data_IF_784371618723
#
_entry.id   IF_784371618723
#
_cell.length_a   1.000
_cell.length_b   1.000
_cell.length_c   1.000
_cell.angle_alpha   90.00
_cell.angle_beta   90.00
_cell.angle_gamma   90.00
#
_symmetry.space_group_name_H-M   'P 1'
#
loop_
_entity.id
_entity.type
_entity.pdbx_description
1 polymer ?
#
# COMPACT_ATOMS: atom_id res chain seq x y z
N UNK A 1 -10.90 -13.70 -3.89
CA UNK A 1 -10.52 -13.83 -2.68
C UNK A 1 -10.53 -11.90 -2.44
N UNK A 2 -11.92 -11.28 -1.52
CA UNK A 2 -11.79 -10.01 -1.31
C UNK A 2 -9.87 -10.21 0.04
N UNK A 3 -9.28 -9.36 -0.96
CA UNK A 3 -8.00 -8.87 0.08
C UNK A 3 -8.08 -8.12 1.06
N UNK A 4 -7.58 -7.83 2.16
CA UNK A 4 -7.65 -6.87 3.22
C UNK A 4 -6.24 -6.22 4.07
N UNK A 5 -6.28 -5.04 4.05
CA UNK A 5 -5.44 -4.54 4.43
C UNK A 5 -5.49 -3.83 6.09
N UNK A 6 -4.86 -4.19 6.91
CA UNK A 6 -4.95 -3.61 8.21
C UNK A 6 -3.97 -2.69 8.64
N UNK A 7 -4.63 -1.57 9.13
CA UNK A 7 -3.73 0.05 9.27
C UNK A 7 -3.31 -0.27 10.75
N UNK A 8 -2.42 0.64 11.21
CA UNK A 8 -2.13 0.77 12.35
C UNK A 8 -3.03 1.00 13.31
N UNK A 9 -4.25 1.91 12.94
CA UNK A 9 -4.97 2.37 13.84
C UNK A 9 -6.40 1.29 14.09
N UNK A 10 -6.32 0.28 13.44
CA UNK A 10 -7.26 -0.92 12.92
C UNK A 10 -7.87 -0.78 11.60
N UNK A 11 -7.94 0.24 10.78
CA UNK A 11 -8.53 0.54 9.98
C UNK A 11 -7.98 -0.58 9.23
N UNK A 12 -9.59 -1.22 8.33
CA UNK A 12 -9.49 -2.36 7.66
C UNK A 12 -9.82 -1.80 6.11
N UNK A 13 -9.38 -2.18 5.24
CA UNK A 13 -9.17 -1.75 3.63
C UNK A 13 -9.72 -3.19 2.75
N UNK A 14 -10.69 -3.26 2.05
CA UNK A 14 -10.16 -4.05 0.89
C UNK A 14 -9.33 -3.28 -0.23
N UNK A 15 -8.70 -4.11 -0.20
CA UNK A 15 -7.31 -4.03 -1.36
C UNK A 15 -7.66 -3.39 -2.97
N UNK A 16 -8.99 -4.41 -3.07
CA UNK A 16 -9.58 -4.39 -4.41
C UNK A 16 -9.96 -2.51 -4.90
N UNK A 17 -10.12 -1.82 -3.58
CA UNK A 17 -10.47 -0.86 -3.65
C UNK A 17 -9.58 0.53 -3.75
N UNK A 18 -8.36 -0.01 -3.61
CA UNK A 18 -7.17 1.09 -3.22
C UNK A 18 -6.35 1.78 -4.38
N UNK A 19 -6.91 2.97 -4.45
CA UNK A 19 -6.61 3.48 -5.47
C UNK A 19 -5.26 4.24 -5.59
N UNK A 20 -4.66 5.05 -4.23
CA UNK A 20 -3.26 5.43 -4.16
C UNK A 20 -3.07 5.41 -3.12
N UNK A 21 -1.66 5.20 -2.97
CA UNK A 21 -0.98 5.33 -1.49
C UNK A 21 0.40 6.67 -1.63
N UNK A 22 0.34 7.06 -0.61
CA UNK A 22 1.60 8.08 -0.59
C UNK A 22 1.61 8.70 0.52
N UNK A 23 3.23 8.84 0.82
CA UNK A 23 3.41 9.78 2.32
C UNK A 23 3.26 10.93 2.07
N UNK A 24 2.85 11.81 3.38
CA UNK A 24 2.51 13.19 3.63
C UNK A 24 3.19 13.49 5.04
N UNK A 25 3.66 14.94 4.88
CA UNK A 25 4.24 15.25 6.50
C UNK A 25 3.15 15.35 7.31
N UNK A 26 3.32 14.74 8.73
CA UNK A 26 2.16 15.66 9.32
C UNK A 26 2.45 16.77 10.40
N UNK A 27 1.80 17.84 10.06
CA UNK A 27 2.18 18.89 10.07
C UNK A 27 1.39 19.85 11.65
N UNK A 28 2.00 20.70 12.59
CA UNK A 28 1.36 21.37 13.16
C UNK A 28 0.88 22.67 12.35
N UNK A 29 -0.29 23.75 13.59
CA UNK A 29 -0.59 24.30 13.08
C UNK A 29 0.74 26.28 12.63
N UNK A 30 1.73 25.25 13.34
CA UNK A 30 3.08 26.37 13.16
C UNK A 30 4.02 25.88 11.63
N UNK A 31 3.63 24.95 11.58
CA UNK A 31 4.51 24.21 9.97
C UNK A 31 5.31 23.42 10.50
N UNK A 32 5.53 23.19 11.83
CA UNK A 32 6.44 22.33 12.25
C UNK A 32 6.13 21.02 11.68
N UNK A 33 6.87 20.06 11.18
CA UNK A 33 7.07 18.19 10.97
C UNK A 33 6.90 17.54 12.26
N UNK A 34 5.97 16.92 12.46
CA UNK A 34 5.39 16.47 13.91
C UNK A 34 6.06 14.98 13.44
N UNK A 35 5.70 14.22 11.96
CA UNK A 35 6.07 12.93 11.01
C UNK A 35 5.44 13.35 10.20
N UNK A 36 5.56 11.46 9.45
CA UNK A 36 5.04 10.93 8.51
C UNK A 36 4.14 10.17 8.42
N UNK A 37 3.05 10.73 7.42
CA UNK A 37 1.65 9.93 7.65
C UNK A 37 1.99 9.01 5.84
N UNK A 38 1.52 7.64 6.18
CA UNK A 38 1.50 6.37 5.02
C UNK A 38 -0.28 6.34 4.38
N UNK A 39 -0.48 7.35 3.65
CA UNK A 39 -2.00 7.51 3.62
C UNK A 39 -2.62 6.55 2.15
N UNK A 40 -3.95 6.09 2.87
CA UNK A 40 -4.52 5.18 1.32
C UNK A 40 -5.50 6.41 0.52
N UNK A 41 -5.91 5.97 -0.42
CA UNK A 41 -7.30 6.69 -1.00
C UNK A 41 -7.63 5.18 -1.51
N UNK A 42 -9.43 5.08 -1.17
CA UNK A 42 -10.33 3.84 -1.69
C UNK A 42 -10.92 4.37 -3.27
N UNK A 43 -11.35 5.93 -3.47
CA UNK A 43 -12.46 6.09 -3.78
C UNK A 43 -11.88 7.08 -4.91
N UNK A 44 -12.91 7.27 -6.09
CA UNK A 44 -12.63 8.27 -7.16
C UNK A 44 -13.07 9.79 -6.82
N UNK A 45 -14.08 9.47 -6.50
CA UNK A 45 -15.09 10.16 -5.89
C UNK A 45 -14.31 11.57 -5.16
N UNK A 46 -14.19 12.94 -5.18
CA UNK A 46 -13.99 14.39 -4.58
C UNK A 46 -14.44 13.90 -2.90
N UNK A 47 -15.57 12.80 -2.47
CA UNK A 47 -15.72 12.72 -1.49
C UNK A 47 -14.73 11.64 -0.75
N UNK A 48 -13.70 10.69 -1.39
CA UNK A 48 -12.99 9.68 -1.14
C UNK A 48 -12.42 10.28 0.04
N UNK A 49 -12.87 9.55 1.57
CA UNK A 49 -11.73 10.36 3.03
C UNK A 49 -10.19 9.21 2.86
N UNK A 50 -9.53 10.07 2.28
CA UNK A 50 -7.93 9.20 3.00
C UNK A 50 -8.27 8.83 3.99
N UNK A 51 -7.56 8.05 4.23
CA UNK A 51 -6.99 7.03 5.62
C UNK A 51 -5.59 7.11 5.88
N UNK A 52 -5.52 7.24 7.12
CA UNK A 52 -3.86 6.99 7.61
C UNK A 52 -3.98 5.64 7.75
N UNK A 53 -2.85 4.72 7.19
CA UNK A 53 -2.63 3.48 7.05
C UNK A 53 -1.50 2.86 7.83
N UNK A 54 -0.60 4.30 8.46
CA UNK A 54 0.35 4.18 9.80
C UNK A 54 1.33 5.31 9.96
N UNK A 55 1.94 5.76 10.52
CA UNK A 55 2.40 7.39 11.22
C UNK A 55 3.88 6.57 11.91
N UNK A 56 4.82 7.79 11.14
CA UNK A 56 6.19 7.38 10.67
C UNK A 56 6.79 8.75 11.79
N UNK A 57 8.02 8.42 12.68
CA UNK A 57 8.74 9.53 13.56
C UNK A 57 9.89 10.18 12.51
N UNK A 58 9.96 9.19 10.92
CA UNK A 58 11.03 9.52 10.17
C UNK A 58 10.88 9.38 8.88
N UNK A 59 11.10 9.86 7.75
CA UNK A 59 10.66 10.16 6.43
C UNK A 59 11.05 8.63 5.54
N UNK A 60 12.62 8.16 6.00
CA UNK A 60 12.58 6.98 5.24
C UNK A 60 11.80 5.53 6.10
N UNK A 61 11.40 5.60 6.85
CA UNK A 61 10.61 4.92 7.64
C UNK A 61 9.35 4.80 7.31
N UNK A 62 8.93 6.35 6.64
CA UNK A 62 7.54 6.08 6.07
C UNK A 62 7.12 5.52 4.70
N UNK A 63 8.53 5.96 3.18
CA UNK A 63 9.08 5.79 2.63
C UNK A 63 9.60 4.01 2.29
N UNK A 64 10.12 3.83 3.44
CA UNK A 64 10.18 2.39 2.98
C UNK A 64 9.33 1.16 3.72
N UNK A 65 8.15 2.03 4.35
CA UNK A 65 6.79 1.27 4.29
C UNK A 65 6.03 1.27 3.35
N UNK A 66 5.75 2.55 2.59
CA UNK A 66 5.50 2.76 1.07
C UNK A 66 5.54 1.62 0.30
N UNK A 67 7.18 1.53 0.10
CA UNK A 67 7.69 0.79 -1.08
C UNK A 67 7.62 -0.56 -0.90
N UNK A 68 7.32 -1.19 0.48
CA UNK A 68 7.12 -2.31 0.95
C UNK A 68 5.58 -2.88 0.40
N UNK A 69 4.71 -1.55 1.25
CA UNK A 69 3.63 -1.77 0.48
C UNK A 69 3.52 -1.71 -0.74
N UNK A 70 3.83 -1.25 -1.64
CA UNK A 70 3.91 -1.46 -3.39
C UNK A 70 4.15 -2.22 -4.35
N UNK A 71 5.17 -3.17 -3.15
CA UNK A 71 6.06 -4.23 -3.71
C UNK A 71 5.01 -5.53 -3.38
N UNK A 72 4.24 -5.30 -1.87
CA UNK A 72 3.36 -6.41 -1.71
C UNK A 72 1.90 -6.30 -2.29
N UNK A 73 1.81 -5.14 -3.03
CA UNK A 73 0.38 -4.97 -4.08
C UNK A 73 0.75 -5.41 -5.05
N UNK A 74 1.64 -4.77 -5.99
CA UNK A 74 2.35 -5.52 -7.10
C UNK A 74 2.48 -7.40 -7.13
N UNK A 75 3.31 -7.69 -5.93
CA UNK A 75 2.85 -9.18 -5.78
C UNK A 75 1.74 -9.69 -5.87
N UNK A 76 0.34 -9.11 -5.23
CA UNK A 76 -1.05 -10.04 -5.24
C UNK A 76 -1.45 -9.22 -6.93
N UNK A 77 -1.08 -8.24 -7.30
CA UNK A 77 -1.68 -8.05 -8.74
C UNK A 77 -0.74 -8.85 -10.02
N UNK A 78 0.65 -9.68 -9.52
CA UNK A 78 1.40 -10.52 -10.51
C UNK A 78 1.41 -11.52 -10.03
N UNK A 79 1.22 -12.15 -9.15
CA UNK A 79 1.25 -13.35 -8.65
C UNK A 79 0.59 -15.04 -9.46
N UNK A 80 0.02 -14.32 -10.58
CA UNK A 80 -0.54 -15.04 -11.52
C UNK A 80 0.21 -15.36 -12.65
N UNK A 81 1.30 -15.28 -12.80
CA UNK A 81 2.25 -15.84 -13.78
C UNK A 81 3.37 -16.84 -13.02
N UNK A 82 2.26 -17.59 -13.28
CA UNK A 82 3.15 -19.44 -13.71
C UNK A 82 3.19 -19.21 -14.59
N UNK A 83 4.93 -19.05 -15.02
CA UNK A 83 5.99 -19.15 -16.15
C UNK A 83 5.43 -21.16 -16.30
N UNK A 84 5.14 -21.48 -17.16
CA UNK A 84 4.61 -22.77 -17.69
C UNK A 84 6.14 -23.49 -17.41
N UNK A 85 6.78 -23.81 -16.71
CA UNK A 85 8.23 -24.54 -16.51
C UNK A 85 7.95 -25.42 -17.60
N UNK A 86 9.07 -24.85 -18.51
CA UNK A 86 9.61 -25.34 -20.11
C UNK A 86 8.98 -26.69 -19.79
N UNK A 87 8.53 -27.18 -21.44
CA UNK A 87 7.84 -28.49 -21.20
C UNK A 87 9.07 -28.70 -22.23
N UNK A 88 9.96 -29.34 -21.26
CA UNK A 88 11.28 -30.72 -21.91
C UNK A 88 10.71 -31.75 -22.23
N UNK A 89 9.58 -31.89 -22.84
CA UNK A 89 9.70 -33.02 -23.72
C UNK A 89 10.67 -33.97 -23.68
N UNK A 90 10.50 -35.18 -23.49
CA UNK A 90 11.25 -36.15 -22.98
C UNK A 90 10.52 -37.73 -22.06
N UNK A 91 9.24 -37.42 -23.18
CA UNK A 91 8.99 -39.48 -22.77
C UNK A 91 9.34 -39.79 -24.08
N UNK A 92 10.05 -41.15 -23.99
CA UNK A 92 10.45 -42.44 -24.84
C UNK A 92 11.64 -42.23 -25.12
#
# INVERSE_FOLDING_TARGET
MAKSIIGQDGTIVNFDKLLAVYVDEDIDDNENILGYDLIGVTGSTLYSQPFIHGSYEDEKLAMKAHADLIHWLQSEAFSTFEVPGEDEGGDA
#
